data_IF_372084413596
#
_entry.id   IF_372084413596
#
_cell.length_a   1.000
_cell.length_b   1.000
_cell.length_c   1.000
_cell.angle_alpha   90.00
_cell.angle_beta   90.00
_cell.angle_gamma   90.00
#
_symmetry.space_group_name_H-M   'P 1'
#
loop_
_entity.id
_entity.type
_entity.pdbx_description
1 polymer ?
#
# COMPACT_ATOMS: atom_id res chain seq x y z
N UNK A 1 -17.80 -11.55 19.02
CA UNK A 1 -17.74 -10.30 18.43
C UNK A 1 -18.81 -10.62 17.04
N UNK A 2 -19.56 -9.28 16.14
CA UNK A 2 -20.53 -9.97 15.13
C UNK A 2 -19.54 -9.96 13.50
N UNK A 3 -19.35 -10.92 13.16
CA UNK A 3 -18.73 -10.59 11.72
C UNK A 3 -18.60 -9.76 11.05
N UNK A 4 -19.95 -8.61 11.00
CA UNK A 4 -20.04 -7.22 10.15
C UNK A 4 -19.07 -6.17 10.65
N UNK A 5 -18.85 -6.36 12.46
CA UNK A 5 -17.65 -5.36 12.68
C UNK A 5 -16.03 -6.05 12.66
N UNK A 6 -16.07 -7.11 12.25
CA UNK A 6 -14.90 -7.84 11.80
C UNK A 6 -14.42 -7.35 10.74
N UNK A 7 -15.32 -7.69 9.72
CA UNK A 7 -15.14 -7.46 8.23
C UNK A 7 -15.07 -5.42 8.34
N UNK A 8 -15.74 -4.43 8.53
CA UNK A 8 -15.72 -3.07 8.66
C UNK A 8 -13.97 -3.12 9.62
N UNK A 9 -13.74 -3.26 10.52
CA UNK A 9 -12.52 -3.46 10.98
C UNK A 9 -11.20 -3.67 10.26
N UNK A 10 -11.41 -4.55 9.21
CA UNK A 10 -10.47 -5.06 8.45
C UNK A 10 -10.27 -4.14 7.03
N UNK A 11 -11.73 -4.07 6.55
CA UNK A 11 -11.45 -2.56 5.38
C UNK A 11 -11.23 -1.38 6.23
N UNK A 12 -11.18 -1.27 7.30
CA UNK A 12 -10.36 0.14 7.62
C UNK A 12 -8.70 -0.31 8.22
N UNK A 13 -8.12 -1.13 8.36
CA UNK A 13 -7.01 -1.47 8.00
C UNK A 13 -6.17 -1.41 6.63
N UNK A 14 -7.19 -2.22 6.26
CA UNK A 14 -6.30 -2.09 4.63
C UNK A 14 -6.76 -0.69 3.77
N UNK A 15 -7.62 0.12 4.00
CA UNK A 15 -7.53 1.51 3.67
C UNK A 15 -6.40 2.26 4.11
N UNK A 16 -5.98 2.14 5.03
CA UNK A 16 -5.17 2.81 6.32
C UNK A 16 -4.03 2.15 5.51
N UNK A 17 -3.58 0.76 5.37
CA UNK A 17 -2.54 0.92 4.82
C UNK A 17 -2.14 1.33 3.40
N UNK A 18 -3.14 0.95 2.78
CA UNK A 18 -3.04 1.65 1.21
C UNK A 18 -2.32 3.07 0.83
N UNK A 19 -3.34 3.87 2.09
CA UNK A 19 -3.11 5.37 1.88
C UNK A 19 -1.45 5.85 2.50
N UNK A 20 -1.48 4.49 3.88
CA UNK A 20 0.11 5.08 4.12
C UNK A 20 1.30 4.57 2.72
N UNK A 21 0.48 3.39 1.92
CA UNK A 21 1.97 3.06 0.94
C UNK A 21 1.69 4.27 -0.42
N UNK A 22 0.56 4.49 -0.42
CA UNK A 22 0.19 5.70 -1.82
C UNK A 22 0.98 7.17 -1.11
N UNK A 23 1.59 7.41 0.13
CA UNK A 23 1.79 8.42 0.41
C UNK A 23 3.59 8.54 0.34
N UNK A 24 3.77 6.87 0.67
CA UNK A 24 5.47 6.33 0.92
C UNK A 24 5.53 6.56 -1.08
N UNK A 25 4.95 5.98 -1.40
CA UNK A 25 5.15 6.19 -3.52
C UNK A 25 5.64 8.09 -3.65
N UNK A 26 4.63 8.39 -3.41
CA UNK A 26 4.15 10.27 -3.06
C UNK A 26 5.50 10.94 -2.33
N UNK A 27 5.79 10.38 -1.67
CA UNK A 27 7.51 10.99 -0.83
C UNK A 27 6.86 11.57 0.10
N UNK A 28 5.78 11.81 0.20
CA UNK A 28 5.18 12.39 1.40
C UNK A 28 5.50 11.85 3.18
N UNK A 29 5.15 12.88 3.72
CA UNK A 29 5.91 12.63 5.31
C UNK A 29 4.75 11.14 6.02
N UNK A 30 5.04 10.52 6.71
CA UNK A 30 4.49 8.92 7.00
C UNK A 30 5.43 9.11 8.12
N UNK A 31 4.38 8.14 9.44
CA UNK A 31 5.04 7.78 10.60
C UNK A 31 6.48 7.17 10.66
N UNK A 32 6.90 6.79 9.38
CA UNK A 32 8.01 6.29 9.41
C UNK A 32 9.12 7.15 9.84
N UNK A 33 8.99 8.41 8.97
CA UNK A 33 9.87 9.68 8.95
C UNK A 33 10.28 9.54 10.55
N UNK A 34 9.00 9.97 11.13
CA UNK A 34 8.68 10.24 12.61
C UNK A 34 9.65 9.18 13.55
N UNK A 35 9.52 7.88 13.30
CA UNK A 35 9.95 6.49 13.84
C UNK A 35 11.87 7.07 13.82
N UNK A 36 11.90 7.14 12.31
CA UNK A 36 13.52 7.23 11.98
C UNK A 36 14.01 8.43 11.06
N UNK A 37 13.91 9.46 11.47
CA UNK A 37 14.58 10.96 11.64
C UNK A 37 15.78 11.24 10.53
N UNK A 38 16.72 10.36 11.41
CA UNK A 38 18.01 10.89 10.31
C UNK A 38 17.48 9.86 9.24
N UNK A 39 16.40 8.89 8.72
CA UNK A 39 16.61 8.38 7.27
C UNK A 39 16.01 9.21 6.43
N UNK A 40 15.04 10.44 6.79
CA UNK A 40 14.83 11.84 6.23
C UNK A 40 16.15 12.39 5.58
N UNK A 41 17.10 12.56 6.17
CA UNK A 41 18.13 13.20 6.19
C UNK A 41 18.96 12.93 4.73
N UNK A 42 18.59 11.65 4.79
CA UNK A 42 19.75 10.55 3.77
C UNK A 42 18.54 9.72 2.71
N UNK A 43 18.65 10.57 1.64
CA UNK A 43 18.06 10.36 0.55
C UNK A 43 17.88 8.65 -0.12
N UNK A 44 19.51 8.14 0.33
CA UNK A 44 19.49 6.69 -0.05
C UNK A 44 18.03 5.72 0.46
N UNK A 45 17.73 6.40 1.86
CA UNK A 45 16.51 5.12 2.38
C UNK A 45 15.21 5.16 1.81
N UNK A 46 15.23 6.44 0.92
CA UNK A 46 13.95 6.57 0.12
C UNK A 46 12.99 5.23 -0.29
N UNK A 47 14.00 4.39 -1.22
CA UNK A 47 13.55 2.77 -1.13
C UNK A 47 12.92 1.99 0.18
N UNK A 48 13.25 1.77 1.19
CA UNK A 48 13.40 1.65 2.19
C UNK A 48 12.06 2.04 2.69
N UNK A 49 11.50 2.89 3.40
CA UNK A 49 10.12 3.20 3.37
C UNK A 49 8.91 2.49 2.38
N UNK A 50 9.07 2.83 1.51
CA UNK A 50 8.22 2.78 0.57
C UNK A 50 8.38 1.09 0.33
N UNK A 51 9.43 0.11 0.94
CA UNK A 51 9.10 -1.74 0.61
C UNK A 51 8.44 -1.85 1.88
N UNK A 52 8.82 -0.58 2.96
CA UNK A 52 7.99 -1.15 3.99
C UNK A 52 6.69 -0.93 4.27
N UNK A 53 5.90 0.34 3.46
CA UNK A 53 4.72 0.22 2.94
C UNK A 53 3.98 -0.94 2.42
N UNK A 54 4.92 -1.46 1.19
CA UNK A 54 4.66 -2.25 0.48
C UNK A 54 4.16 -3.68 1.22
N UNK A 55 5.00 -3.85 2.23
CA UNK A 55 5.34 -5.13 3.07
C UNK A 55 4.02 -4.70 3.92
N UNK A 56 3.34 -3.66 4.79
CA UNK A 56 2.23 -3.52 5.16
C UNK A 56 1.53 -4.39 4.68
N UNK A 57 1.59 -3.53 3.28
CA UNK A 57 0.12 -3.40 2.63
C UNK A 57 -0.16 -4.81 2.09
N UNK A 58 0.68 -5.81 2.07
CA UNK A 58 0.74 -7.13 1.25
C UNK A 58 0.51 -7.92 2.29
N UNK A 59 0.64 -7.79 3.88
CA UNK A 59 0.41 -8.61 4.81
C UNK A 59 -1.13 -8.20 5.52
N UNK A 60 -1.97 -7.08 5.44
CA UNK A 60 -3.05 -6.79 5.55
C UNK A 60 -3.82 -7.18 4.39
N UNK A 61 -3.72 -7.31 3.35
CA UNK A 61 -4.06 -7.89 1.84
C UNK A 61 -4.23 -9.64 2.17
N UNK A 62 -2.99 -10.39 2.76
CA UNK A 62 -2.60 -11.98 3.21
C UNK A 62 -4.06 -11.84 4.25
N UNK A 63 -3.81 -11.20 5.60
CA UNK A 63 -5.06 -11.39 6.56
C UNK A 63 -6.46 -11.12 6.06
N UNK A 64 -7.08 -10.36 5.09
CA UNK A 64 -8.05 -10.11 4.76
C UNK A 64 -8.49 -11.48 3.65
N UNK A 65 -7.36 -11.98 3.19
CA UNK A 65 -7.49 -13.16 2.25
C UNK A 65 -7.93 -14.18 3.16
N UNK A 66 -7.40 -14.50 4.06
CA UNK A 66 -7.27 -15.44 5.25
C UNK A 66 -8.76 -15.65 5.57
N UNK A 67 -9.36 -14.16 5.92
CA UNK A 67 -10.69 -14.26 6.48
C UNK A 67 -11.90 -13.86 5.89
N UNK A 68 -11.37 -14.00 4.62
CA UNK A 68 -12.23 -14.27 3.65
C UNK A 68 -13.23 -12.77 3.19
N UNK A 69 -12.22 -11.92 3.16
CA UNK A 69 -12.64 -10.22 3.63
C UNK A 69 -12.52 -9.77 2.24
N UNK A 70 -13.52 -9.15 1.31
CA UNK A 70 -13.49 -8.60 0.07
C UNK A 70 -12.82 -7.56 0.05
N UNK A 71 -11.21 -7.75 -0.57
CA UNK A 71 -10.36 -6.31 -0.46
C UNK A 71 -10.21 -6.02 -2.03
N UNK A 72 -10.14 -6.70 -2.60
CA UNK A 72 -10.11 -6.95 -4.01
C UNK A 72 -10.60 -5.37 -4.77
N UNK A 73 -12.05 -5.02 -3.98
CA UNK A 73 -13.15 -3.96 -4.87
C UNK A 73 -12.63 -2.57 -4.17
N UNK A 74 -11.47 -2.57 -3.71
CA UNK A 74 -11.05 -1.58 -3.08
C UNK A 74 -9.75 -0.89 -3.44
N UNK A 75 -9.07 -1.94 -4.65
CA UNK A 75 -8.28 -1.49 -5.69
C UNK A 75 -8.42 -1.20 -6.94
N UNK A 76 -8.05 -0.48 -8.19
CA UNK A 76 -8.17 -1.13 -9.52
C UNK A 76 -7.72 -2.05 -9.68
N UNK A 77 -8.00 -2.99 -11.09
CA UNK A 77 -7.92 -3.74 -11.89
C UNK A 77 -5.49 -3.73 -11.70
N UNK A 78 -5.55 -3.51 -11.91
CA UNK A 78 -3.81 -3.31 -11.95
C UNK A 78 -2.81 -3.09 -10.45
N UNK A 79 -4.27 -2.33 -9.66
CA UNK A 79 -3.14 -2.60 -8.48
C UNK A 79 -3.47 -3.73 -7.54
N UNK A 80 -4.51 -4.34 -7.98
CA UNK A 80 -5.07 -6.29 -7.52
C UNK A 80 -3.71 -7.42 -8.22
N UNK A 81 -3.47 -6.62 -9.60
CA UNK A 81 -2.64 -7.62 -10.41
C UNK A 81 -1.32 -7.51 -9.79
N UNK A 82 -0.73 -5.96 -9.33
CA UNK A 82 0.25 -5.86 -8.42
C UNK A 82 0.28 -6.62 -6.91
N UNK A 83 -0.28 -6.16 -6.78
CA UNK A 83 -0.81 -7.25 -5.35
C UNK A 83 -0.50 -8.40 -5.33
N UNK A 84 -1.34 -9.07 -6.20
CA UNK A 84 -1.27 -10.52 -6.20
C UNK A 84 0.29 -11.31 -7.17
N UNK A 85 0.89 -10.82 -7.93
CA UNK A 85 2.60 -10.86 -7.81
C UNK A 85 3.39 -10.63 -6.76
N UNK A 86 3.10 -10.37 -5.60
CA UNK A 86 4.00 -10.23 -4.55
C UNK A 86 4.98 -8.84 -4.74
N UNK A 87 5.73 -8.61 -5.83
CA UNK A 87 6.66 -7.84 -6.36
C UNK A 87 6.58 -6.53 -6.46
N UNK A 88 7.20 -6.09 -5.76
CA UNK A 88 7.08 -4.50 -5.85
C UNK A 88 8.39 -4.20 -7.15
N UNK A 89 8.29 -3.91 -7.78
CA UNK A 89 9.16 -3.57 -9.21
C UNK A 89 8.88 -2.24 -9.57
N UNK A 90 9.54 -1.48 -10.16
CA UNK A 90 9.58 -0.19 -10.60
C UNK A 90 8.27 0.41 -11.35
N UNK A 91 7.80 -0.67 -12.01
CA UNK A 91 6.52 -0.91 -12.41
C UNK A 91 5.02 -0.73 -11.78
N UNK A 92 5.33 -0.90 -10.62
CA UNK A 92 4.43 -1.13 -9.16
C UNK A 92 4.75 0.52 -9.02
N UNK A 93 6.05 1.31 -8.56
CA UNK A 93 6.31 2.25 -8.26
C UNK A 93 5.58 3.66 -9.22
N UNK A 94 6.03 2.77 -10.79
CA UNK A 94 5.71 4.24 -11.59
C UNK A 94 4.36 4.27 -12.34
N UNK A 95 3.69 3.02 -11.96
CA UNK A 95 1.99 2.76 -12.25
C UNK A 95 1.29 2.67 -11.30
N UNK A 96 1.20 2.74 -10.49
CA UNK A 96 0.79 2.88 -9.15
C UNK A 96 -0.90 3.44 -9.41
N UNK A 97 -1.01 4.84 -9.44
CA UNK A 97 -1.79 5.74 -9.86
C UNK A 97 -2.77 5.96 -11.00
N UNK A 98 -2.52 5.13 -12.02
CA UNK A 98 -2.61 5.09 -12.84
C UNK A 98 -3.03 6.65 -14.19
N UNK A 99 -1.69 7.18 -14.23
CA UNK A 99 -2.32 8.59 -15.02
C UNK A 99 -1.03 8.79 -15.81
N UNK A 100 -0.91 8.07 -17.13
CA UNK A 100 -1.02 8.87 -18.53
C UNK A 100 -1.47 8.68 -19.62
N UNK A 101 -2.69 9.51 -19.17
CA UNK A 101 -3.42 9.95 -20.68
C UNK A 101 -2.52 10.73 -21.29
N UNK A 102 -1.68 10.01 -21.94
CA UNK A 102 -1.18 10.46 -23.72
C UNK A 102 -2.16 10.57 -24.58
N UNK A 103 -2.78 12.20 -24.51
CA UNK A 103 -4.01 12.64 -25.28
C UNK A 103 -2.95 13.14 -25.79
N UNK A 104 -3.38 12.73 -27.78
CA UNK A 104 -2.83 12.58 -29.22
C UNK A 104 -3.26 14.02 -29.38
#
# INVERSE_FOLDING_TARGET
>A
MNETTTESYFITKLSEAKTHFERALDCKHTKFDDLYPYMIEHPQFFWYKRYVAWSELLTIVEVCSDLSVSWEEHFSNQQVDYIKHKVMSSKVLDYWFETKEVVS
#
